data_IF_002715296322
#
_entry.id   IF_002715296322
#
_cell.length_a   1.000
_cell.length_b   1.000
_cell.length_c   1.000
_cell.angle_alpha   90.00
_cell.angle_beta   90.00
_cell.angle_gamma   90.00
#
_symmetry.space_group_name_H-M   'P 1'
#
loop_
_entity.id
_entity.type
_entity.pdbx_description
1 polymer ?
#
# COMPACT_ATOMS: atom_id res chain seq x y z
N UNK A 1 -14.05 34.88 12.90
CA UNK A 1 -15.74 34.65 14.31
C UNK A 1 -15.02 33.08 15.12
N UNK A 2 -15.48 32.98 16.35
CA UNK A 2 -14.98 32.11 17.07
C UNK A 2 -16.40 31.24 16.58
N UNK A 3 -15.32 29.85 16.38
CA UNK A 3 -16.28 28.74 16.31
C UNK A 3 -17.42 28.19 17.52
N UNK A 4 -18.78 28.61 17.52
CA UNK A 4 -19.61 27.83 17.99
C UNK A 4 -19.36 26.57 18.42
N UNK A 5 -19.25 26.32 19.49
CA UNK A 5 -18.88 24.34 19.72
C UNK A 5 -20.98 23.98 19.54
N UNK A 6 -21.10 23.05 19.43
CA UNK A 6 -22.55 22.49 19.30
C UNK A 6 -22.64 22.31 20.92
N UNK A 7 -24.10 22.06 21.11
CA UNK A 7 -24.85 21.70 22.35
C UNK A 7 -24.49 20.25 22.45
N UNK A 8 -24.22 19.38 23.97
CA UNK A 8 -24.35 18.24 24.01
C UNK A 8 -25.79 17.78 24.44
N UNK A 9 -26.55 16.83 23.39
CA UNK A 9 -27.61 16.24 23.18
C UNK A 9 -27.32 14.38 24.35
N UNK A 10 -28.38 14.53 24.38
CA UNK A 10 -28.38 12.55 24.61
C UNK A 10 -29.34 12.20 23.85
N UNK A 11 -28.73 10.60 23.35
CA UNK A 11 -29.60 9.91 22.34
C UNK A 11 -30.34 8.88 22.84
N UNK A 12 -31.88 9.51 23.89
CA UNK A 12 -32.60 8.37 24.11
C UNK A 12 -32.70 7.15 23.52
N UNK A 13 -32.24 6.81 22.44
CA UNK A 13 -32.75 5.57 21.26
C UNK A 13 -31.61 4.81 21.95
N UNK A 14 -30.35 5.38 22.50
CA UNK A 14 -28.88 4.83 22.69
C UNK A 14 -28.64 4.59 24.21
N UNK A 15 -28.88 4.67 24.75
CA UNK A 15 -29.19 4.50 26.06
C UNK A 15 -28.68 5.86 26.96
N UNK A 16 -29.10 7.36 26.39
CA UNK A 16 -28.33 8.14 27.16
C UNK A 16 -27.12 8.79 26.48
N UNK A 17 -26.65 7.99 25.26
CA UNK A 17 -24.83 8.03 25.21
C UNK A 17 -24.82 9.57 24.46
N UNK A 18 -24.58 10.43 24.76
CA UNK A 18 -23.88 11.63 24.58
C UNK A 18 -23.35 11.70 23.57
N UNK A 19 -24.16 12.77 22.42
CA UNK A 19 -24.33 13.39 21.15
C UNK A 19 -24.14 14.65 21.09
N UNK A 20 -23.47 15.12 20.22
CA UNK A 20 -23.36 16.37 19.30
C UNK A 20 -24.49 16.90 18.82
N UNK A 21 -25.26 18.07 19.28
CA UNK A 21 -25.96 18.46 18.28
C UNK A 21 -25.96 19.25 17.58
N UNK A 22 -25.32 18.73 16.21
CA UNK A 22 -24.56 19.14 14.79
C UNK A 22 -26.22 19.61 14.16
N UNK A 23 -26.28 20.81 14.18
CA UNK A 23 -27.33 21.34 12.82
C UNK A 23 -26.91 21.31 11.74
N UNK A 24 -27.73 19.88 10.66
CA UNK A 24 -27.61 19.59 9.37
C UNK A 24 -26.78 20.19 8.38
N UNK A 25 -27.19 21.66 8.62
CA UNK A 25 -26.38 22.45 7.61
C UNK A 25 -25.12 23.26 7.48
N UNK A 26 -24.32 22.81 8.76
CA UNK A 26 -23.25 22.66 9.20
C UNK A 26 -22.51 21.11 8.99
N UNK A 27 -22.86 20.24 8.58
CA UNK A 27 -22.32 18.82 8.38
C UNK A 27 -23.35 18.20 7.73
N UNK A 28 -23.74 18.65 6.13
CA UNK A 28 -24.32 17.95 5.43
C UNK A 28 -22.86 17.27 4.49
N UNK A 29 -22.15 16.13 4.87
CA UNK A 29 -20.89 15.71 4.64
C UNK A 29 -21.78 14.46 4.17
N UNK A 30 -21.76 14.09 2.76
CA UNK A 30 -21.49 12.74 2.15
C UNK A 30 -20.72 11.59 3.24
N UNK A 31 -21.63 10.84 4.17
CA UNK A 31 -20.91 9.52 5.12
C UNK A 31 -20.02 8.61 3.57
N UNK A 32 -20.92 8.26 2.96
CA UNK A 32 -20.79 7.14 1.90
C UNK A 32 -19.97 8.25 0.93
N UNK A 33 -18.62 8.01 -0.03
CA UNK A 33 -18.56 9.13 -1.20
C UNK A 33 -19.18 8.15 -2.29
N UNK A 34 -19.27 8.49 -3.34
CA UNK A 34 -19.90 8.16 -4.31
C UNK A 34 -19.15 8.90 -5.59
N UNK A 35 -19.37 8.27 -6.82
CA UNK A 35 -18.90 8.59 -8.49
C UNK A 35 -19.08 9.92 -8.72
N UNK A 36 -19.67 10.70 -8.02
CA UNK A 36 -19.77 12.32 -8.18
C UNK A 36 -18.60 13.02 -7.35
N UNK A 37 -18.41 12.09 -6.15
CA UNK A 37 -17.54 12.84 -4.90
C UNK A 37 -16.10 12.02 -6.12
N UNK A 38 -16.01 11.05 -6.36
CA UNK A 38 -15.07 10.34 -7.20
C UNK A 38 -14.06 11.33 -8.58
N UNK A 39 -15.28 11.82 -9.46
CA UNK A 39 -14.96 12.88 -10.77
C UNK A 39 -13.95 13.98 -10.20
N UNK A 40 -14.14 14.42 -9.53
CA UNK A 40 -13.43 15.35 -9.28
C UNK A 40 -11.81 14.80 -8.67
N UNK A 41 -10.75 14.80 -9.79
CA UNK A 41 -9.26 13.77 -9.77
C UNK A 41 -8.45 14.42 -8.36
N UNK A 42 -8.33 15.84 -7.89
CA UNK A 42 -7.73 16.32 -6.40
C UNK A 42 -8.43 15.36 -5.34
N UNK A 43 -9.90 15.05 -5.26
CA UNK A 43 -11.05 14.37 -4.48
C UNK A 43 -10.23 12.77 -4.18
N UNK A 44 -10.22 12.27 -5.64
CA UNK A 44 -9.49 11.08 -5.80
C UNK A 44 -8.11 10.76 -5.50
N UNK A 45 -7.56 11.72 -5.42
CA UNK A 45 -6.16 11.40 -5.16
C UNK A 45 -6.14 11.60 -3.63
N UNK A 46 -6.56 12.57 -3.29
CA UNK A 46 -6.62 12.93 -1.87
C UNK A 46 -7.26 11.73 -0.82
N UNK A 47 -8.56 11.31 -1.37
CA UNK A 47 -8.96 9.97 -0.81
C UNK A 47 -8.50 8.43 -0.73
N UNK A 48 -7.57 8.22 -2.00
CA UNK A 48 -6.74 7.11 -1.97
C UNK A 48 -5.55 7.24 -1.20
N UNK A 49 -4.89 8.78 -0.80
CA UNK A 49 -3.59 9.20 0.03
C UNK A 49 -4.03 8.62 1.54
N UNK A 50 -5.35 9.28 1.66
CA UNK A 50 -5.85 8.82 3.02
C UNK A 50 -6.33 7.25 3.54
N UNK A 51 -6.63 6.82 2.33
CA UNK A 51 -6.58 5.38 2.42
C UNK A 51 -5.20 4.47 2.71
N UNK A 52 -4.04 4.97 1.97
CA UNK A 52 -2.76 4.43 2.24
C UNK A 52 -2.39 5.13 3.39
N UNK A 53 -2.51 6.25 4.19
CA UNK A 53 -1.89 6.37 5.30
C UNK A 53 -2.42 5.68 6.62
N UNK A 54 -3.82 5.60 6.10
CA UNK A 54 -4.68 4.72 7.16
C UNK A 54 -4.44 3.26 7.34
N UNK A 55 -3.68 2.14 5.99
CA UNK A 55 -3.44 1.19 6.24
C UNK A 55 -1.87 1.02 6.93
N UNK A 56 -0.80 2.19 6.58
CA UNK A 56 0.23 2.17 6.99
C UNK A 56 -0.05 2.77 8.35
N UNK A 57 -0.70 3.05 9.14
CA UNK A 57 -0.97 3.74 10.08
C UNK A 57 -1.93 2.04 11.29
N UNK A 58 -1.99 1.39 10.63
CA UNK A 58 -3.19 0.65 11.34
C UNK A 58 -2.14 -1.20 11.85
N UNK A 59 -2.76 -1.42 13.12
CA UNK A 59 -1.87 -2.53 13.45
C UNK A 59 -1.56 -3.90 12.69
N UNK A 60 -3.02 -4.33 11.55
CA UNK A 60 -2.89 -5.50 10.64
C UNK A 60 -1.85 -4.97 9.81
N UNK A 61 -1.31 -3.85 9.73
CA UNK A 61 -0.36 -3.50 8.42
C UNK A 61 1.31 -3.88 9.43
N UNK A 62 1.59 -3.28 10.76
CA UNK A 62 2.72 -3.69 11.47
C UNK A 62 2.50 -5.65 11.49
N UNK A 63 1.49 -6.18 12.02
CA UNK A 63 1.46 -7.00 12.16
C UNK A 63 2.03 -8.28 11.33
N UNK A 64 1.12 -7.65 9.87
CA UNK A 64 2.04 -7.93 8.42
C UNK A 64 3.17 -8.40 8.09
N UNK A 65 3.76 -6.86 8.33
CA UNK A 65 5.44 -6.69 8.11
C UNK A 65 6.16 -7.81 9.03
N UNK A 66 5.81 -8.09 10.64
CA UNK A 66 6.55 -8.69 11.40
C UNK A 66 6.12 -10.21 11.03
N UNK A 67 4.90 -10.78 10.65
CA UNK A 67 5.10 -12.22 9.69
C UNK A 67 6.04 -12.48 8.82
N UNK A 68 6.31 -11.26 7.63
CA UNK A 68 6.93 -11.37 6.85
C UNK A 68 8.43 -11.56 7.37
N UNK A 69 8.96 -10.53 7.86
CA UNK A 69 10.37 -10.90 8.83
C UNK A 69 10.39 -12.06 9.63
N UNK A 70 9.67 -12.56 10.38
CA UNK A 70 9.07 -13.82 11.70
C UNK A 70 9.69 -14.87 11.21
N UNK A 71 8.12 -15.10 10.39
CA UNK A 71 7.69 -16.35 9.95
C UNK A 71 7.80 -17.06 8.49
N UNK A 72 7.81 -15.61 8.01
CA UNK A 72 8.52 -16.19 6.42
C UNK A 72 9.95 -15.84 5.76
N UNK A 73 10.60 -15.45 7.06
CA UNK A 73 12.17 -15.27 7.30
C UNK A 73 12.60 -14.10 5.88
N UNK A 74 11.36 -13.85 6.03
CA UNK A 74 12.76 -12.33 5.16
C UNK A 74 12.75 -11.21 5.70
N UNK A 75 13.57 -11.21 6.72
CA UNK A 75 14.49 -10.31 7.59
C UNK A 75 15.80 -9.86 7.01
N UNK A 76 15.93 -9.49 5.93
CA UNK A 76 17.76 -9.21 4.78
C UNK A 76 16.76 -8.54 4.04
N UNK A 77 18.00 -7.73 3.70
CA UNK A 77 17.84 -7.07 2.38
C UNK A 77 17.55 -8.27 1.13
N UNK A 78 16.56 -8.71 0.41
CA UNK A 78 16.61 -9.10 -0.70
C UNK A 78 17.26 -8.83 -2.45
N UNK A 79 17.76 -7.38 -2.06
CA UNK A 79 18.32 -7.18 -3.52
C UNK A 79 20.33 -7.72 -2.85
N UNK A 80 20.50 -7.10 -1.72
CA UNK A 80 21.86 -7.16 -1.02
C UNK A 80 22.03 -8.56 -0.23
N UNK A 81 22.41 -9.45 -0.67
CA UNK A 81 22.32 -10.46 -0.12
C UNK A 81 23.05 -11.02 1.76
N UNK A 82 24.33 -10.13 1.64
CA UNK A 82 24.88 -9.99 2.89
C UNK A 82 24.45 -8.92 4.11
N UNK A 83 23.47 -8.11 4.28
CA UNK A 83 23.17 -6.95 4.37
C UNK A 83 21.45 -7.23 5.17
N UNK A 84 21.58 -7.35 6.50
CA UNK A 84 20.81 -7.70 7.39
C UNK A 84 20.36 -6.41 8.29
N UNK A 85 19.24 -6.29 9.16
CA UNK A 85 18.81 -5.83 9.72
C UNK A 85 19.91 -6.18 11.36
N UNK A 86 20.90 -6.96 11.31
CA UNK A 86 21.91 -6.61 12.60
C UNK A 86 23.25 -6.04 12.11
N UNK A 87 23.23 -5.53 10.94
CA UNK A 87 24.12 -4.63 10.40
C UNK A 87 24.14 -3.24 10.77
N UNK A 88 25.38 -3.24 11.60
CA UNK A 88 25.10 -1.40 11.55
C UNK A 88 24.58 -0.18 10.69
N UNK A 89 23.76 0.59 11.42
CA UNK A 89 22.97 1.23 10.93
C UNK A 89 22.43 1.12 9.31
N UNK A 90 21.54 -0.17 9.14
CA UNK A 90 20.69 -0.78 8.95
C UNK A 90 19.59 -1.14 8.98
N UNK A 91 18.54 -0.42 8.12
CA UNK A 91 16.76 -0.86 9.00
C UNK A 91 16.06 -1.77 7.59
N UNK A 92 15.37 -2.43 8.02
CA UNK A 92 14.81 -3.09 6.48
C UNK A 92 13.58 -2.39 6.67
N UNK A 93 12.95 -2.52 5.46
CA UNK A 93 11.86 -1.94 5.18
C UNK A 93 10.89 -3.02 3.76
N UNK A 94 9.70 -2.74 4.03
CA UNK A 94 8.86 -3.05 3.00
C UNK A 94 8.80 -2.25 2.32
N UNK A 95 9.11 -2.74 0.74
CA UNK A 95 8.85 -1.78 -0.36
C UNK A 95 7.61 -2.55 -0.89
N UNK A 96 6.41 -1.78 -1.62
CA UNK A 96 5.53 -2.12 -2.10
C UNK A 96 5.84 -2.27 -4.06
N UNK A 97 5.80 -3.60 -4.62
CA UNK A 97 6.86 -3.14 -6.13
C UNK A 97 6.71 -4.81 -6.38
N UNK A 98 6.88 -5.21 -7.74
CA UNK A 98 7.76 -4.39 -8.43
C UNK A 98 6.93 -3.47 -9.21
N UNK A 99 5.43 -4.09 -9.13
CA UNK A 99 4.61 -3.79 -10.60
C UNK A 99 3.62 -2.60 -9.70
N UNK A 100 3.05 -2.84 -9.10
CA UNK A 100 1.96 -2.10 -8.39
C UNK A 100 2.62 -1.02 -6.67
N UNK A 101 2.52 -0.08 -6.84
CA UNK A 101 3.24 0.67 -5.16
C UNK A 101 1.59 0.37 -4.04
N UNK A 102 2.07 0.96 -2.87
CA UNK A 102 0.58 1.01 -2.39
C UNK A 102 -0.34 1.63 -2.26
N UNK A 103 -0.08 2.96 -3.26
CA UNK A 103 -1.10 3.90 -3.51
C UNK A 103 -1.91 2.82 -4.85
N UNK A 104 -1.38 2.22 -5.86
CA UNK A 104 -1.99 1.62 -7.23
C UNK A 104 -2.85 0.43 -6.35
N UNK A 105 -2.36 0.12 -5.17
CA UNK A 105 -3.32 -1.07 -4.99
C UNK A 105 -4.35 -0.42 -4.28
N UNK A 106 -4.19 0.78 -3.49
CA UNK A 106 -5.34 1.28 -3.10
C UNK A 106 -6.16 1.81 -3.83
N UNK A 107 -5.77 2.28 -4.87
CA UNK A 107 -6.51 3.03 -6.04
C UNK A 107 -7.37 1.93 -7.00
N UNK A 108 -6.78 0.71 -7.03
CA UNK A 108 -7.44 -0.59 -7.69
C UNK A 108 -8.37 -0.84 -6.71
N UNK A 109 -8.18 -1.46 -5.34
CA UNK A 109 -9.21 -1.56 -4.79
C UNK A 109 -10.43 -0.25 -4.94
N UNK A 110 -10.38 0.74 -4.90
CA UNK A 110 -11.16 1.54 -4.27
C UNK A 110 -11.97 1.78 -6.11
N UNK A 111 -11.34 1.52 -6.91
CA UNK A 111 -12.04 0.95 -8.55
C UNK A 111 -13.27 0.31 -8.38
N UNK A 112 -12.69 -1.31 -7.71
CA UNK A 112 -13.32 -2.28 -7.49
C UNK A 112 -14.20 -1.76 -7.02
N UNK A 113 -14.65 -1.53 -5.64
CA UNK A 113 -15.58 -0.66 -4.68
C UNK A 113 -16.81 0.11 -5.74
N UNK A 114 -16.32 0.95 -6.45
CA UNK A 114 -17.25 1.82 -7.50
C UNK A 114 -17.81 1.46 -8.33
N UNK A 115 -17.44 0.05 -9.14
CA UNK A 115 -17.89 -1.20 -10.20
C UNK A 115 -18.65 -1.90 -9.80
N UNK A 116 -18.58 -2.29 -8.54
CA UNK A 116 -19.30 -2.91 -7.47
C UNK A 116 -20.93 -2.37 -6.81
N UNK A 117 -20.03 -1.23 -7.54
CA UNK A 117 -21.78 0.17 -6.41
C UNK A 117 -21.28 -0.40 -4.60
N UNK A 118 -20.40 -0.38 -4.63
CA UNK A 118 -20.12 -0.93 -2.62
C UNK A 118 -20.19 0.40 -1.89
N UNK A 119 -20.76 0.63 -1.15
CA UNK A 119 -20.71 1.84 -0.02
C UNK A 119 -19.31 1.97 0.09
N UNK A 120 -18.31 3.38 0.18
CA UNK A 120 -16.77 3.67 0.11
C UNK A 120 -16.96 4.66 1.09
N UNK A 121 -16.04 3.81 2.19
CA UNK A 121 -15.25 4.86 3.25
C UNK A 121 -13.92 4.51 2.81
N UNK A 122 -13.26 5.80 3.79
CA UNK A 122 -11.83 5.35 3.98
C UNK A 122 -11.50 4.45 4.83
N UNK A 123 -12.15 3.61 5.48
CA UNK A 123 -12.12 2.94 6.76
C UNK A 123 -12.07 1.83 5.81
N UNK A 124 -13.70 1.61 5.15
CA UNK A 124 -14.00 0.21 4.27
C UNK A 124 -12.53 -0.48 3.19
N UNK A 125 -12.28 0.90 2.25
CA UNK A 125 -11.74 0.41 1.52
C UNK A 125 -9.91 0.01 2.02
N UNK A 126 -9.44 0.82 2.93
CA UNK A 126 -8.11 -0.13 4.04
C UNK A 126 -8.28 -1.12 4.15
N UNK A 127 -9.44 -1.43 4.87
CA UNK A 127 -9.92 -2.33 5.66
C UNK A 127 -9.56 -3.76 4.10
N UNK A 128 -9.91 -3.58 2.99
CA UNK A 128 -9.76 -4.35 2.18
C UNK A 128 -8.79 -4.56 1.66
N UNK A 129 -7.44 -3.68 1.46
CA UNK A 129 -6.35 -3.55 1.25
C UNK A 129 -5.73 -4.36 1.84
N UNK A 130 -6.19 -4.55 3.59
CA UNK A 130 -4.93 -4.90 4.73
C UNK A 130 -5.64 -6.52 4.15
N UNK A 131 -6.97 -6.82 3.87
CA UNK A 131 -7.50 -7.84 3.91
C UNK A 131 -6.46 -8.69 2.88
N UNK A 132 -6.02 -7.65 1.58
CA UNK A 132 -5.08 -8.01 0.24
C UNK A 132 -3.52 -8.87 0.68
N UNK A 133 -3.33 -7.81 2.05
CA UNK A 133 -1.71 -8.10 2.64
C UNK A 133 -2.47 -9.47 3.51
N UNK A 134 -3.30 -9.47 4.30
CA UNK A 134 -3.04 -10.97 5.34
C UNK A 134 -3.05 -12.51 4.38
N UNK A 135 -3.56 -12.03 2.55
CA UNK A 135 -4.34 -13.16 1.84
C UNK A 135 -2.68 -13.36 1.12
N UNK A 136 -1.94 -12.75 1.03
CA UNK A 136 -0.37 -12.63 0.72
C UNK A 136 -0.69 -12.41 -0.61
N UNK A 137 -1.30 -11.59 -1.48
CA UNK A 137 -1.74 -11.26 -2.79
C UNK A 137 -1.27 -9.79 -2.89
N UNK A 138 -0.98 -9.14 -2.04
CA UNK A 138 0.09 -7.58 -2.33
C UNK A 138 1.62 -8.19 -2.64
N UNK A 139 2.07 -7.35 -3.85
CA UNK A 139 3.71 -8.16 -3.84
C UNK A 139 4.62 -7.13 -2.67
N UNK A 140 5.21 -7.73 -2.35
CA UNK A 140 6.26 -6.69 -1.46
C UNK A 140 7.86 -6.87 -1.54
N UNK A 141 8.74 -6.51 -1.04
CA UNK A 141 10.06 -6.97 -1.28
C UNK A 141 10.35 -6.36 -0.14
N UNK A 142 11.15 -6.78 0.47
CA UNK A 142 12.21 -6.65 1.62
C UNK A 142 13.32 -5.80 1.68
N UNK A 143 13.67 -4.71 1.75
CA UNK A 143 15.02 -3.90 1.15
C UNK A 143 16.00 -3.15 2.24
N UNK A 144 16.92 -2.65 2.02
CA UNK A 144 17.44 -1.79 3.19
C UNK A 144 16.86 -0.17 2.46
N UNK A 145 16.92 0.20 3.35
CA UNK A 145 16.89 1.70 3.46
C UNK A 145 16.87 2.31 2.12
N UNK A 146 18.41 2.28 2.13
CA UNK A 146 19.49 2.64 0.82
C UNK A 146 18.74 1.99 -0.54
N UNK A 147 19.00 0.79 -0.43
CA UNK A 147 18.23 0.07 -1.38
C UNK A 147 16.70 0.53 -2.06
N UNK A 148 16.07 0.87 -1.09
CA UNK A 148 14.87 1.43 -1.06
C UNK A 148 14.65 2.94 -2.00
N UNK A 149 15.65 3.49 -1.23
CA UNK A 149 15.32 5.16 -1.97
C UNK A 149 15.99 4.78 -3.64
N UNK A 150 17.38 4.17 -3.68
CA UNK A 150 17.79 3.09 -5.16
C UNK A 150 16.60 3.39 -6.46
N UNK A 151 15.81 2.21 -5.60
CA UNK A 151 14.31 1.47 -6.08
C UNK A 151 13.14 2.87 -6.99
N UNK A 152 13.87 3.78 -5.43
CA UNK A 152 12.34 4.67 -6.09
C UNK A 152 13.04 6.02 -6.91
N UNK A 153 14.36 6.01 -7.30
CA UNK A 153 14.78 6.61 -8.28
C UNK A 153 14.64 6.28 -9.40
N UNK A 154 14.88 4.75 -9.96
CA UNK A 154 14.71 3.89 -10.94
C UNK A 154 16.42 3.35 -10.95
N UNK A 155 16.94 3.87 -10.43
CA UNK A 155 18.39 3.28 -9.96
C UNK A 155 18.40 1.34 -10.11
N UNK A 156 17.97 0.73 -9.39
CA UNK A 156 17.50 -0.55 -9.60
C UNK A 156 16.19 -1.15 -9.88
N UNK A 157 16.38 -1.83 -10.21
CA UNK A 157 15.00 -2.98 -11.02
C UNK A 157 15.35 -4.23 -10.32
N UNK A 158 13.37 -4.31 -9.89
CA UNK A 158 13.32 -5.62 -8.90
C UNK A 158 12.56 -6.71 -10.04
N UNK A 159 13.27 -7.32 -10.55
CA UNK A 159 12.59 -9.01 -10.75
C UNK A 159 11.00 -9.37 -10.56
N UNK A 160 10.16 -9.51 -10.89
CA UNK A 160 8.78 -9.71 -10.53
C UNK A 160 9.09 -11.59 -9.63
N UNK A 161 10.29 -11.88 -10.02
CA UNK A 161 10.49 -12.97 -9.28
C UNK A 161 10.71 -12.65 -8.04
N UNK A 162 11.63 -11.59 -7.22
CA UNK A 162 12.20 -11.38 -6.17
C UNK A 162 11.40 -11.09 -5.32
N UNK A 163 9.58 -10.51 -5.90
CA UNK A 163 8.69 -10.54 -4.75
C UNK A 163 8.08 -11.17 -4.01
N UNK A 164 7.60 -11.00 -2.71
CA UNK A 164 6.40 -11.83 -2.13
C UNK A 164 5.26 -11.45 -2.51
N UNK A 165 4.43 -12.09 -2.83
CA UNK A 165 3.15 -12.03 -2.79
C UNK A 165 2.49 -12.86 -4.02
N UNK A 166 1.27 -13.50 -4.46
CA UNK A 166 0.62 -13.76 -5.51
C UNK A 166 -0.52 -12.79 -6.12
N UNK A 167 0.85 -11.86 -7.19
CA UNK A 167 -0.23 -11.20 -7.94
C UNK A 167 -0.93 -11.65 -8.99
N UNK A 168 -0.95 -12.61 -9.64
CA UNK A 168 -1.86 -13.64 -10.25
C UNK A 168 -3.13 -13.36 -9.36
N UNK A 169 -2.93 -13.86 -8.38
CA UNK A 169 -4.47 -14.06 -7.44
C UNK A 169 -4.88 -12.62 -7.04
N UNK A 170 -4.11 -11.54 -6.83
CA UNK A 170 -4.90 -10.27 -7.05
C UNK A 170 -5.00 -9.63 -8.29
N UNK A 171 -4.62 -9.81 -9.72
CA UNK A 171 -4.73 -9.44 -10.81
C UNK A 171 -6.29 -10.41 -11.15
N UNK A 172 -6.48 -11.32 -10.91
CA UNK A 172 -7.30 -12.08 -11.27
C UNK A 172 -9.10 -11.50 -10.25
N UNK A 173 -8.66 -10.93 -8.84
CA UNK A 173 -9.28 -10.69 -8.25
C UNK A 173 -10.01 -9.43 -8.83
N UNK A 174 -9.11 -8.45 -9.33
CA UNK A 174 -8.96 -6.97 -9.41
C UNK A 174 -9.31 -6.46 -11.12
N UNK A 175 -9.47 -7.61 -12.07
CA UNK A 175 -9.04 -7.57 -13.19
C UNK A 175 -10.42 -6.17 -14.02
N UNK A 176 -11.42 -6.50 -13.82
CA UNK A 176 -12.07 -4.92 -14.16
C UNK A 176 -11.91 -3.65 -13.54
N UNK A 177 -11.38 -4.26 -12.64
CA UNK A 177 -10.83 -2.53 -11.83
C UNK A 177 -9.36 -2.01 -12.20
N UNK A 178 -8.81 -3.01 -13.12
CA UNK A 178 -7.00 -2.41 -12.99
C UNK A 178 -7.22 -1.50 -14.63
N UNK A 179 -7.16 -0.40 -14.88
CA UNK A 179 -7.13 0.40 -15.72
C UNK A 179 -6.38 -0.14 -17.21
N UNK A 180 -6.35 -0.13 -17.99
CA UNK A 180 -5.63 -0.18 -19.45
C UNK A 180 -4.58 0.17 -19.00
N UNK A 181 -3.89 0.97 -18.90
CA UNK A 181 -2.53 1.86 -18.72
C UNK A 181 -1.86 0.94 -17.55
N UNK A 182 -2.49 0.21 -16.64
CA UNK A 182 -2.19 -0.45 -15.22
C UNK A 182 -1.61 -2.06 -16.05
N UNK A 183 -2.76 -2.31 -17.41
CA UNK A 183 -2.31 -3.77 -17.83
C UNK A 183 -1.41 -2.98 -18.93
N UNK A 184 -0.99 -2.39 -19.48
CA UNK A 184 -0.06 -2.01 -20.37
C UNK A 184 1.29 -1.78 -19.10
N UNK A 185 1.24 -1.49 -18.12
CA UNK A 185 2.47 -1.73 -17.08
C UNK A 185 2.59 -2.74 -16.72
N UNK A 186 1.85 -3.78 -16.29
CA UNK A 186 1.89 -5.02 -16.33
C UNK A 186 2.45 -5.83 -17.31
N UNK A 187 2.55 -6.05 -18.20
CA UNK A 187 2.84 -6.27 -19.92
C UNK A 187 4.27 -5.91 -19.62
N UNK A 188 4.34 -4.95 -20.02
CA UNK A 188 5.98 -4.40 -20.45
C UNK A 188 7.03 -4.60 -19.11
N UNK A 189 6.33 -4.68 -17.67
CA UNK A 189 7.18 -5.38 -16.65
C UNK A 189 7.61 -6.95 -16.78
N UNK A 190 6.40 -7.52 -16.99
CA UNK A 190 6.89 -9.25 -17.05
C UNK A 190 7.73 -9.52 -18.37
N UNK A 191 7.35 -8.78 -19.61
CA UNK A 191 8.66 -8.39 -20.78
C UNK A 191 10.26 -7.60 -19.98
N UNK A 192 10.38 -6.97 -19.76
CA UNK A 192 11.63 -6.56 -19.04
C UNK A 192 12.19 -7.65 -17.67
N UNK A 193 11.05 -8.34 -17.02
CA UNK A 193 11.48 -9.79 -16.42
C UNK A 193 11.92 -10.98 -16.89
N UNK A 194 11.48 -10.73 -17.97
CA UNK A 194 11.82 -11.76 -18.75
C UNK A 194 12.96 -12.11 -19.61
N UNK A 195 12.88 -10.33 -19.70
CA UNK A 195 15.04 -10.60 -20.86
C UNK A 195 15.97 -10.86 -19.51
N UNK A 196 15.96 -10.56 -18.42
CA UNK A 196 16.57 -10.83 -17.15
C UNK A 196 16.39 -12.02 -16.86
N UNK A 197 17.26 -13.28 -17.11
CA UNK A 197 17.37 -14.70 -16.27
C UNK A 197 17.06 -14.33 -15.13
N UNK A 198 16.52 -14.87 -14.53
CA UNK A 198 16.46 -15.43 -12.90
C UNK A 198 17.97 -15.36 -12.00
N UNK A 199 18.78 -15.91 -13.03
CA UNK A 199 20.08 -16.78 -12.60
C UNK A 199 20.67 -15.23 -13.01
N UNK A 200 20.62 -14.64 -13.53
CA UNK A 200 21.96 -12.86 -13.79
C UNK A 200 21.31 -12.31 -12.62
N UNK A 201 20.15 -12.08 -12.13
CA UNK A 201 20.20 -11.34 -10.39
C UNK A 201 20.19 -12.12 -9.56
N UNK A 202 21.64 -12.58 -9.75
CA UNK A 202 23.25 -12.88 -8.22
C UNK A 202 22.56 -11.39 -7.66
N UNK A 203 22.36 -11.46 -6.47
CA UNK A 203 21.74 -11.48 -5.45
C UNK A 203 23.12 -10.17 -5.28
N UNK A 204 23.11 -8.89 -5.42
CA UNK A 204 24.41 -8.19 -5.20
C UNK A 204 24.76 -8.45 -4.21
N UNK A 205 26.49 -8.58 -3.88
CA UNK A 205 26.91 -8.15 -2.90
C UNK A 205 27.52 -6.78 -2.28
N UNK A 206 27.14 -6.65 -1.30
CA UNK A 206 28.29 -5.48 -1.15
C UNK A 206 29.70 -5.96 -1.27
N UNK A 207 30.31 -4.78 -1.75
CA UNK A 207 31.37 -5.33 -2.09
C UNK A 207 32.47 -4.35 -0.97
N UNK A 208 33.03 -4.76 -0.05
CA UNK A 208 33.35 -4.19 1.10
C UNK A 208 34.69 -3.26 1.03
N UNK A 209 34.94 -3.59 0.27
CA UNK A 209 37.07 -2.85 -0.53
C UNK A 209 36.53 -1.71 -1.29
N UNK A 210 35.09 -1.48 -2.11
CA UNK A 210 34.46 0.10 -2.16
C UNK A 210 34.89 1.42 -1.76
N UNK A 211 34.56 0.65 -0.54
CA UNK A 211 34.35 1.94 0.66
C UNK A 211 35.39 1.66 1.81
N UNK A 212 36.70 0.68 1.39
CA UNK A 212 37.74 1.27 2.82
C UNK A 212 38.78 2.20 2.48
N UNK A 213 38.51 3.64 1.32
CA UNK A 213 39.25 4.36 0.85
C UNK A 213 38.48 5.78 1.23
N UNK A 214 37.61 6.35 1.98
CA UNK A 214 36.94 6.85 2.40
C UNK A 214 36.85 7.79 4.11
#
# INVERSE_FOLDING_TARGET
MAKVLPDIVYDKDRNNSPILDAKTSYYNIPFYKDDKYFSNYESYVSFVKGVERMVRQNDRYRKYISYLKNEVKLDRCQVLKNVTAEDEGVDIEMHHGPIFTLYDVCAIVLEYFLIKKWKVTTVRVADAVLDEHQKNRVQVVMVSSTVHEEIHNGDIFINIHQAWGDLNAFIKKYWDAISREYREQINRYIDRSLLYDSTDFSILELNPDLYKNK
#
